data_IF_239931146377
#
_entry.id   IF_239931146377
#
_cell.length_a   1.000
_cell.length_b   1.000
_cell.length_c   1.000
_cell.angle_alpha   90.00
_cell.angle_beta   90.00
_cell.angle_gamma   90.00
#
_symmetry.space_group_name_H-M   'P 1'
#
loop_
_entity.id
_entity.type
_entity.pdbx_description
1 polymer ?
#
# COMPACT_ATOMS: atom_id res chain seq x y z
N UNK A 1 3.33 -0.36 17.24
CA UNK A 1 3.79 -2.13 16.69
C UNK A 1 2.09 -2.48 16.50
N UNK A 2 0.93 -2.10 17.06
CA UNK A 2 -0.11 -2.53 16.61
C UNK A 2 0.09 -2.92 14.87
N UNK A 3 0.15 -2.03 14.07
CA UNK A 3 0.12 -2.27 12.63
C UNK A 3 1.19 -3.24 12.31
N UNK A 4 2.35 -3.00 12.80
CA UNK A 4 3.31 -4.02 12.07
C UNK A 4 2.60 -5.41 12.56
N UNK A 5 2.28 -5.66 13.72
CA UNK A 5 2.01 -7.41 13.85
C UNK A 5 0.51 -7.29 12.64
N UNK A 6 -0.52 -6.55 12.87
CA UNK A 6 -1.57 -6.46 12.02
C UNK A 6 -1.11 -7.16 10.63
N UNK A 7 0.28 -6.15 9.58
CA UNK A 7 0.30 -6.31 8.56
C UNK A 7 1.50 -7.40 8.47
N UNK A 8 1.88 -8.13 9.75
CA UNK A 8 2.70 -9.63 9.56
C UNK A 8 1.42 -11.04 9.47
N UNK A 9 0.40 -10.65 10.30
CA UNK A 9 -0.49 -11.35 10.31
C UNK A 9 -1.40 -11.46 8.90
N UNK A 10 -1.69 -10.49 8.63
CA UNK A 10 -2.71 -10.40 7.16
C UNK A 10 -2.05 -10.93 6.29
N UNK A 11 -0.42 -10.41 5.89
CA UNK A 11 0.18 -11.24 5.13
C UNK A 11 0.51 -12.35 4.85
N UNK A 12 0.34 -12.97 6.30
CA UNK A 12 0.51 -14.45 6.30
C UNK A 12 -0.26 -15.43 6.25
N UNK A 13 -1.85 -14.93 6.09
CA UNK A 13 -2.98 -15.16 5.50
C UNK A 13 -3.18 -15.92 3.87
N UNK A 14 -2.41 -14.69 3.47
CA UNK A 14 -2.90 -14.44 2.02
C UNK A 14 -2.86 -16.09 1.50
N UNK A 15 -1.81 -17.09 1.20
CA UNK A 15 -1.87 -18.30 0.42
C UNK A 15 -3.38 -18.98 1.01
N UNK A 16 -3.94 -19.31 2.56
CA UNK A 16 -4.45 -19.97 2.51
C UNK A 16 -6.13 -19.34 2.35
N UNK A 17 -6.05 -17.99 2.52
CA UNK A 17 -7.48 -17.22 2.63
C UNK A 17 -7.64 -17.04 0.74
N UNK A 18 -6.46 -16.87 0.02
CA UNK A 18 -6.81 -17.23 -1.36
C UNK A 18 -7.36 -18.44 -2.07
N UNK A 19 -6.47 -19.34 -1.02
CA UNK A 19 -7.38 -21.03 -1.64
C UNK A 19 -8.46 -21.27 -1.02
N UNK A 20 -8.67 -20.66 0.33
CA UNK A 20 -10.04 -21.04 0.32
C UNK A 20 -11.48 -20.03 -0.68
N UNK A 21 -10.72 -19.24 -0.92
CA UNK A 21 -11.68 -18.18 -2.03
C UNK A 21 -12.04 -18.67 -3.43
N UNK A 22 -10.68 -19.24 -3.98
CA UNK A 22 -10.54 -19.98 -5.22
C UNK A 22 -11.13 -21.24 -5.01
N UNK A 23 -11.53 -22.05 -3.88
CA UNK A 23 -12.57 -23.47 -4.36
C UNK A 23 -13.92 -22.94 -3.03
N UNK A 24 -13.92 -21.36 -3.24
CA UNK A 24 -15.42 -21.53 -2.65
C UNK A 24 -16.72 -21.03 -4.12
N UNK A 25 -17.91 -21.51 -3.77
CA UNK A 25 -18.76 -20.91 -5.13
C UNK A 25 -19.02 -19.07 -4.88
N UNK A 26 -17.74 -18.88 -5.24
CA UNK A 26 -18.16 -17.47 -5.48
C UNK A 26 -17.95 -17.05 -6.95
N UNK A 27 -18.37 -16.19 -7.41
CA UNK A 27 -18.26 -15.81 -8.67
C UNK A 27 -16.69 -15.80 -9.42
N UNK A 28 -16.37 -16.46 -10.57
CA UNK A 28 -14.88 -16.20 -11.25
C UNK A 28 -14.18 -14.85 -11.20
N UNK A 29 -15.27 -14.28 -11.39
CA UNK A 29 -14.78 -12.48 -11.60
C UNK A 29 -13.44 -12.29 -9.77
N UNK A 30 -14.65 -12.42 -8.87
CA UNK A 30 -14.25 -13.02 -7.57
C UNK A 30 -13.08 -13.39 -7.13
N UNK A 31 -13.04 -14.69 -7.68
CA UNK A 31 -12.05 -15.34 -7.27
C UNK A 31 -10.39 -14.69 -8.28
N UNK A 32 -10.70 -14.55 -9.29
CA UNK A 32 -9.73 -13.35 -10.04
C UNK A 32 -8.81 -12.05 -9.55
N UNK A 33 -9.42 -11.42 -9.07
CA UNK A 33 -9.58 -10.33 -8.31
C UNK A 33 -9.08 -10.01 -6.35
N UNK A 34 -9.21 -11.10 -6.15
CA UNK A 34 -9.35 -11.71 -4.39
C UNK A 34 -7.81 -11.77 -4.63
N UNK A 35 -7.09 -12.29 -4.79
CA UNK A 35 -5.68 -12.52 -4.25
C UNK A 35 -5.34 -10.71 -4.50
N UNK A 36 -5.10 -10.09 -5.23
CA UNK A 36 -4.15 -8.90 -6.10
C UNK A 36 -5.33 -8.48 -4.55
N UNK A 37 -6.24 -8.30 -4.72
CA UNK A 37 -7.10 -6.75 -3.20
C UNK A 37 -6.45 -7.33 -2.28
N UNK A 38 -6.42 -8.76 -1.52
CA UNK A 38 -5.83 -9.06 -0.42
C UNK A 38 -4.09 -8.69 0.05
N UNK A 39 -3.26 -9.20 -1.12
CA UNK A 39 -2.03 -8.91 -1.29
C UNK A 39 -2.00 -6.88 -1.16
N UNK A 40 -2.63 -6.14 -2.29
CA UNK A 40 -2.94 -4.68 -1.89
C UNK A 40 -2.48 -4.16 -0.48
N UNK A 41 -3.80 -4.92 0.34
CA UNK A 41 -4.20 -4.64 1.62
C UNK A 41 -3.25 -4.72 2.54
N UNK A 42 -2.64 -6.01 2.05
CA UNK A 42 -1.30 -6.32 2.96
C UNK A 42 0.09 -5.29 2.80
N UNK A 43 0.04 -4.89 1.45
CA UNK A 43 0.56 -3.82 1.25
C UNK A 43 0.94 -2.27 1.84
N UNK A 44 -0.40 -2.32 2.05
CA UNK A 44 -1.04 -0.83 3.06
C UNK A 44 -0.99 -1.02 3.95
N UNK A 45 -0.71 -2.07 4.57
CA UNK A 45 -0.99 -2.31 6.27
C UNK A 45 0.56 -2.14 6.69
N UNK A 46 1.52 -2.70 5.76
CA UNK A 46 2.93 -2.60 6.16
C UNK A 46 3.67 -1.22 5.80
N UNK A 47 2.85 -0.36 4.64
CA UNK A 47 3.57 1.13 4.50
C UNK A 47 3.04 1.65 5.34
N UNK A 48 1.51 2.07 6.30
CA UNK A 48 1.45 2.44 7.70
C UNK A 48 2.05 1.98 8.82
N UNK A 49 2.69 0.53 9.00
CA UNK A 49 3.61 0.20 9.50
C UNK A 49 5.06 1.41 9.67
N UNK A 50 5.14 0.55 8.75
CA UNK A 50 6.76 1.23 8.06
C UNK A 50 6.31 2.85 8.55
N UNK A 51 6.00 3.97 8.01
CA UNK A 51 5.26 5.17 8.31
C UNK A 51 5.05 5.07 9.62
N UNK A 52 4.28 4.51 10.57
CA UNK A 52 4.44 4.90 12.00
C UNK A 52 5.48 4.26 13.06
N UNK A 53 6.54 3.02 12.35
CA UNK A 53 7.65 3.61 13.12
C UNK A 53 8.58 4.29 12.69
N UNK A 54 8.94 5.35 11.51
CA UNK A 54 9.11 6.44 10.56
C UNK A 54 9.51 7.32 12.00
N UNK A 55 7.95 7.97 12.26
CA UNK A 55 7.89 8.84 13.16
C UNK A 55 8.28 9.12 14.41
N UNK A 56 8.74 7.24 15.05
CA UNK A 56 9.70 8.00 16.36
C UNK A 56 11.10 8.48 15.79
N UNK A 57 11.12 8.66 14.83
CA UNK A 57 13.12 9.35 14.88
C UNK A 57 13.06 10.69 14.16
N UNK A 58 11.60 11.08 13.69
CA UNK A 58 11.68 12.67 13.44
C UNK A 58 11.27 13.74 14.30
N UNK A 59 12.77 14.61 14.59
CA UNK A 59 12.67 15.55 15.39
C UNK A 59 12.10 16.75 14.44
N UNK A 60 11.84 16.82 13.79
CA UNK A 60 10.90 17.77 12.54
C UNK A 60 10.19 17.31 11.67
N UNK A 61 8.89 17.00 12.46
CA UNK A 61 8.01 15.77 11.45
C UNK A 61 7.31 15.66 10.26
N UNK A 62 7.17 17.20 9.54
CA UNK A 62 6.47 17.18 8.81
C UNK A 62 7.35 17.28 7.01
N UNK A 63 8.67 17.51 7.13
CA UNK A 63 9.12 17.61 5.84
C UNK A 63 9.35 15.60 5.55
N UNK A 64 9.73 15.14 6.56
CA UNK A 64 10.47 13.57 6.42
C UNK A 64 9.17 12.81 6.27
N UNK A 65 8.20 12.99 6.73
CA UNK A 65 6.35 12.11 6.80
C UNK A 65 6.11 12.42 4.92
N UNK A 66 6.20 13.83 4.70
CA UNK A 66 6.11 13.95 3.45
C UNK A 66 7.05 13.35 2.18
N UNK A 67 8.24 13.13 2.54
CA UNK A 67 8.68 11.97 1.79
C UNK A 67 7.93 10.89 1.74
N UNK A 68 8.33 9.82 2.91
CA UNK A 68 8.10 8.37 3.03
C UNK A 68 6.21 8.59 2.34
N UNK A 69 5.49 9.42 2.60
CA UNK A 69 4.02 9.24 1.83
C UNK A 69 4.35 9.08 0.30
N UNK A 70 5.20 10.55 -0.25
CA UNK A 70 5.36 10.34 -1.34
C UNK A 70 5.91 9.06 -1.98
N UNK A 71 7.14 8.30 -1.58
CA UNK A 71 7.70 7.43 -1.91
C UNK A 71 6.85 5.84 -1.64
N UNK A 72 5.70 6.21 -0.50
CA UNK A 72 5.07 4.95 -0.56
C UNK A 72 4.03 4.85 -1.54
N UNK A 73 3.40 6.28 -1.96
CA UNK A 73 2.50 6.39 -3.05
C UNK A 73 3.42 6.51 -4.80
N UNK A 74 4.62 6.27 -4.51
CA UNK A 74 5.38 6.18 -6.32
C UNK A 74 5.06 4.64 -6.24
N UNK A 75 5.57 3.84 -4.82
CA UNK A 75 5.68 1.95 -4.63
C UNK A 75 3.72 1.45 -5.33
N UNK A 76 2.98 2.16 -4.55
CA UNK A 76 1.63 1.92 -4.91
C UNK A 76 1.23 2.38 -6.52
N UNK A 77 1.63 3.69 -7.14
CA UNK A 77 1.58 3.95 -8.88
C UNK A 77 2.15 2.64 -9.41
N UNK A 78 3.55 1.96 -9.27
CA UNK A 78 4.62 1.39 -9.73
C UNK A 78 3.67 0.20 -10.09
N UNK A 79 3.20 -0.14 -9.07
CA UNK A 79 2.37 -1.69 -8.41
C UNK A 79 0.98 -1.63 -9.30
N UNK A 80 0.11 -0.46 -9.62
CA UNK A 80 -0.93 -0.10 -10.54
C UNK A 80 -0.27 -0.06 -11.92
N UNK A 81 0.68 0.22 -12.37
CA UNK A 81 0.62 0.24 -13.66
C UNK A 81 1.10 -1.55 -14.00
N UNK A 82 2.01 -1.77 -12.52
CA UNK A 82 2.14 -3.87 -13.11
C UNK A 82 0.98 -4.35 -13.02
N UNK A 83 -0.32 -4.15 -12.65
CA UNK A 83 -1.09 -4.86 -12.72
C UNK A 83 -2.30 -4.24 -14.05
N UNK A 84 -1.69 -3.20 -14.69
CA UNK A 84 -2.73 -2.46 -15.77
C UNK A 84 -3.46 -1.56 -15.86
N UNK A 85 -3.55 -1.11 -14.69
CA UNK A 85 -4.28 0.15 -14.02
C UNK A 85 -3.39 1.28 -14.36
N UNK A 86 -3.50 1.71 -15.99
CA UNK A 86 -3.16 2.98 -16.12
C UNK A 86 -3.42 4.32 -15.70
N UNK A 87 -5.15 4.63 -15.29
CA UNK A 87 -5.61 5.81 -14.64
C UNK A 87 -5.63 6.08 -13.17
N UNK A 88 -5.27 4.88 -12.50
CA UNK A 88 -5.17 4.67 -10.82
C UNK A 88 -3.43 4.71 -11.18
N UNK A 89 -3.05 4.47 -11.58
CA UNK A 89 -0.93 4.63 -11.35
C UNK A 89 -0.51 6.47 -11.82
N UNK A 90 -1.49 6.99 -13.10
CA UNK A 90 -1.32 8.07 -13.18
C UNK A 90 -1.92 9.06 -11.95
N UNK A 91 -2.71 8.97 -11.38
CA UNK A 91 -3.31 9.82 -10.43
C UNK A 91 -2.53 9.53 -8.93
N UNK A 92 -1.69 8.43 -9.18
CA UNK A 92 -1.05 8.84 -7.50
C UNK A 92 0.17 8.58 -7.97
N UNK A 93 0.62 8.94 -9.46
CA UNK A 93 1.94 9.29 -9.55
C UNK A 93 1.72 10.75 -9.17
N UNK A 94 0.76 11.30 -9.80
CA UNK A 94 0.53 13.17 -9.20
C UNK A 94 0.45 13.27 -8.22
N UNK A 95 -0.48 12.67 -7.27
CA UNK A 95 -0.37 13.16 -5.73
C UNK A 95 1.00 12.63 -5.40
N UNK A 96 1.68 12.03 -5.48
CA UNK A 96 3.43 11.41 -5.10
C UNK A 96 4.04 12.57 -5.48
N UNK A 97 4.16 13.28 -6.80
CA UNK A 97 4.72 15.15 -6.68
C UNK A 97 3.72 15.65 -6.26
N UNK A 98 2.93 15.74 -5.54
CA UNK A 98 1.98 16.99 -4.84
C UNK A 98 3.04 16.88 -3.41
N UNK A 99 3.43 15.61 -2.83
CA UNK A 99 3.33 15.56 -1.90
C UNK A 99 4.88 16.14 -1.73
N UNK A 100 5.81 15.50 -2.91
CA UNK A 100 7.47 16.25 -2.99
C UNK A 100 7.21 17.53 -2.76
N UNK A 101 6.28 18.09 -3.79
CA UNK A 101 6.65 19.66 -4.08
C UNK A 101 6.02 20.38 -2.83
N UNK A 102 5.12 19.90 -1.99
CA UNK A 102 4.66 20.31 -0.44
C UNK A 102 6.17 20.85 0.04
N UNK A 103 6.89 19.47 0.40
CA UNK A 103 8.05 19.34 1.09
C UNK A 103 9.46 20.01 1.00
N UNK A 104 9.11 20.56 -0.42
CA UNK A 104 9.91 21.67 -0.90
C UNK A 104 9.31 23.34 -0.46
N UNK A 105 8.26 23.58 0.10
CA UNK A 105 7.59 24.44 0.49
C UNK A 105 7.38 24.95 1.78
N UNK A 106 7.58 23.41 2.60
CA UNK A 106 7.31 23.66 4.02
C UNK A 106 8.98 23.23 4.72
#
# INVERSE_FOLDING_TARGET
MLLTLMAVFHGSGLKFVTASVVESNSEDFIKDIFPVLFLHTSMHLLGLAVFGLSTLWMREGHNTVLVIISSLIAVSAFAAFYLGALIPGILLLTAGFCFLIARYRS
#
